data_IF_112950050278
#
_entry.id   IF_112950050278
#
_cell.length_a   1.000
_cell.length_b   1.000
_cell.length_c   1.000
_cell.angle_alpha   90.00
_cell.angle_beta   90.00
_cell.angle_gamma   90.00
#
_symmetry.space_group_name_H-M   'P 1'
#
loop_
_entity.id
_entity.type
_entity.pdbx_description
1 polymer ?
#
# COMPACT_ATOMS: atom_id res chain seq x y z
N UNK A 1 -33.57 57.65 -38.01
CA UNK A 1 -34.29 56.52 -37.52
C UNK A 1 -33.44 55.28 -37.55
N UNK A 2 -32.24 55.05 -36.73
CA UNK A 2 -31.78 53.40 -36.91
C UNK A 2 -32.57 52.40 -36.51
N UNK A 3 -32.51 51.53 -37.52
CA UNK A 3 -33.31 49.62 -37.23
C UNK A 3 -31.59 49.51 -36.30
N UNK A 4 -31.71 48.55 -35.06
CA UNK A 4 -30.86 47.93 -34.48
C UNK A 4 -31.59 46.89 -35.02
N UNK A 5 -30.45 45.74 -35.54
CA UNK A 5 -30.99 44.11 -36.01
C UNK A 5 -31.10 43.68 -35.10
N UNK A 6 -31.93 42.76 -35.13
CA UNK A 6 -32.04 41.73 -33.76
C UNK A 6 -31.58 40.22 -34.46
N UNK A 7 -30.75 40.08 -33.49
CA UNK A 7 -29.63 39.35 -33.93
C UNK A 7 -30.52 38.14 -32.86
N UNK A 8 -31.62 37.55 -33.74
CA UNK A 8 -31.94 36.18 -33.29
C UNK A 8 -30.90 35.07 -33.04
N UNK A 9 -30.71 34.74 -31.29
CA UNK A 9 -29.73 34.03 -30.94
C UNK A 9 -30.49 32.16 -31.99
N UNK A 10 -29.63 31.85 -32.17
CA UNK A 10 -30.23 30.03 -32.41
C UNK A 10 -30.58 29.48 -30.96
N UNK A 11 -31.35 29.05 -30.92
CA UNK A 11 -31.38 28.12 -29.66
C UNK A 11 -30.92 26.55 -29.61
N UNK A 12 -30.40 25.54 -28.52
CA UNK A 12 -30.15 24.63 -28.86
C UNK A 12 -31.11 23.18 -29.68
N UNK A 13 -30.61 22.96 -30.68
CA UNK A 13 -31.06 21.92 -31.34
C UNK A 13 -31.83 20.48 -30.05
N UNK A 14 -32.88 20.19 -29.95
CA UNK A 14 -33.08 18.74 -29.43
C UNK A 14 -32.06 17.77 -29.37
N UNK A 15 -31.68 17.42 -30.46
CA UNK A 15 -30.29 16.46 -31.07
C UNK A 15 -29.38 16.78 -30.24
N UNK A 16 -29.00 17.89 -30.55
CA UNK A 16 -27.58 18.33 -29.82
C UNK A 16 -27.88 18.20 -28.54
N UNK A 17 -28.40 18.50 -27.34
CA UNK A 17 -29.06 18.84 -25.90
C UNK A 17 -28.87 16.86 -25.77
N UNK A 18 -29.70 15.59 -26.91
CA UNK A 18 -29.68 14.60 -26.39
C UNK A 18 -28.00 14.21 -26.56
N UNK A 19 -27.33 14.47 -27.64
CA UNK A 19 -26.15 13.93 -27.14
C UNK A 19 -25.22 13.99 -27.09
N UNK A 20 -25.32 15.33 -26.94
CA UNK A 20 -24.44 16.22 -25.35
C UNK A 20 -24.37 15.18 -24.39
N UNK A 21 -25.44 14.78 -23.84
CA UNK A 21 -25.96 14.48 -22.31
C UNK A 21 -25.84 12.64 -22.66
N UNK A 22 -25.99 12.48 -23.79
CA UNK A 22 -25.58 10.95 -24.15
C UNK A 22 -23.96 10.81 -23.95
N UNK A 23 -23.29 11.56 -24.14
CA UNK A 23 -21.70 11.80 -24.07
C UNK A 23 -21.46 11.64 -22.68
N UNK A 24 -21.86 13.06 -22.05
CA UNK A 24 -21.56 13.30 -20.26
C UNK A 24 -21.77 12.10 -19.92
N UNK A 25 -23.44 11.02 -19.92
CA UNK A 25 -23.40 10.26 -19.19
C UNK A 25 -22.40 8.64 -19.59
N UNK A 26 -21.82 8.92 -20.81
CA UNK A 26 -21.06 7.55 -21.09
C UNK A 26 -19.30 8.27 -20.08
N UNK A 27 -19.11 8.98 -19.96
CA UNK A 27 -17.77 9.74 -19.77
C UNK A 27 -18.05 9.51 -18.05
N UNK A 28 -18.86 9.55 -16.97
CA UNK A 28 -19.25 9.67 -16.15
C UNK A 28 -19.22 7.64 -15.55
N UNK A 29 -19.87 6.85 -16.54
CA UNK A 29 -19.59 5.74 -16.16
C UNK A 29 -18.65 4.70 -16.30
N UNK A 30 -17.67 5.74 -17.38
CA UNK A 30 -16.00 5.04 -17.70
C UNK A 30 -15.75 5.71 -16.40
N UNK A 31 -15.22 6.43 -15.90
CA UNK A 31 -14.74 6.99 -14.70
C UNK A 31 -15.51 6.47 -13.35
N UNK A 32 -16.65 6.13 -13.14
CA UNK A 32 -17.03 5.40 -12.18
C UNK A 32 -16.69 3.90 -12.52
N UNK A 33 -16.26 3.35 -13.32
CA UNK A 33 -15.46 2.02 -13.74
C UNK A 33 -14.51 1.72 -13.22
N UNK A 34 -13.56 2.81 -13.19
CA UNK A 34 -11.52 3.18 -12.93
C UNK A 34 -11.75 3.54 -11.67
N UNK A 35 -12.54 3.73 -11.15
CA UNK A 35 -12.85 4.48 -9.72
C UNK A 35 -12.42 3.26 -8.59
N UNK A 36 -12.99 2.15 -8.29
CA UNK A 36 -12.63 0.84 -7.53
C UNK A 36 -11.21 0.56 -8.19
N UNK A 37 -10.41 0.40 -8.97
CA UNK A 37 -9.41 -0.53 -10.06
C UNK A 37 -8.08 0.93 -8.82
N UNK A 38 -8.31 2.48 -9.33
CA UNK A 38 -7.64 2.89 -8.41
C UNK A 38 -7.21 3.32 -7.24
N UNK A 39 -8.52 2.87 -6.66
CA UNK A 39 -8.39 2.57 -5.28
C UNK A 39 -7.55 1.55 -4.48
N UNK A 40 -8.33 0.61 -4.94
CA UNK A 40 -7.28 -0.86 -5.19
C UNK A 40 -6.02 -1.10 -5.27
N UNK A 41 -5.70 0.08 -6.70
CA UNK A 41 -4.01 0.19 -6.23
C UNK A 41 -3.12 1.25 -5.69
N UNK A 42 -4.23 2.07 -4.94
CA UNK A 42 -3.35 3.23 -4.20
C UNK A 42 -2.84 2.33 -3.05
N UNK A 43 -4.06 1.88 -1.89
CA UNK A 43 -4.37 0.80 -0.90
C UNK A 43 -3.01 -0.33 -1.45
N UNK A 44 -2.92 -0.89 -2.41
CA UNK A 44 -1.24 -1.98 -2.41
C UNK A 44 0.04 -1.14 -2.04
N UNK A 45 -0.09 0.18 -2.85
CA UNK A 45 1.07 0.76 -2.92
C UNK A 45 1.46 1.37 -1.24
N UNK A 46 0.29 1.79 -0.68
CA UNK A 46 0.59 2.23 0.74
C UNK A 46 0.96 1.06 1.41
N UNK A 47 0.44 -0.38 1.11
CA UNK A 47 0.93 -1.42 1.96
C UNK A 47 2.14 -1.82 1.54
N UNK A 48 2.54 -2.10 0.33
CA UNK A 48 4.13 -2.01 0.06
C UNK A 48 4.69 -1.08 0.90
N UNK A 49 4.63 0.23 0.65
CA UNK A 49 5.37 1.77 1.53
C UNK A 49 5.42 1.31 2.83
N UNK A 50 4.83 0.52 3.86
CA UNK A 50 4.61 0.34 4.96
C UNK A 50 5.49 -0.85 5.14
N UNK A 51 5.17 -2.01 4.37
CA UNK A 51 6.10 -3.23 4.63
C UNK A 51 8.09 -2.74 4.44
N UNK A 52 7.95 -2.12 3.40
CA UNK A 52 9.25 -1.47 3.46
C UNK A 52 9.88 -0.71 4.37
N UNK A 53 9.04 0.16 5.43
CA UNK A 53 9.51 0.67 6.30
C UNK A 53 9.69 0.03 7.52
N UNK A 54 8.69 -1.21 8.06
CA UNK A 54 8.77 -2.02 8.47
C UNK A 54 10.25 -3.26 8.62
N UNK A 55 10.60 -3.25 7.27
CA UNK A 55 12.03 -4.09 7.18
C UNK A 55 12.70 -3.61 7.00
N UNK A 56 13.19 -2.19 6.42
CA UNK A 56 14.13 -1.36 7.25
C UNK A 56 14.02 -0.85 8.62
N UNK A 57 13.44 -0.49 9.73
CA UNK A 57 13.37 -0.57 10.98
C UNK A 57 14.04 -2.31 11.50
N UNK A 58 13.44 -3.54 11.04
CA UNK A 58 14.18 -4.79 11.54
C UNK A 58 15.21 -4.77 11.21
N UNK A 59 15.77 -4.42 9.40
CA UNK A 59 17.17 -4.55 9.37
C UNK A 59 17.91 -3.46 10.30
N UNK A 60 17.99 -2.61 10.75
CA UNK A 60 18.71 -1.58 11.71
C UNK A 60 18.24 -2.09 12.80
N UNK A 61 17.65 -2.93 13.25
CA UNK A 61 17.70 -3.77 14.89
C UNK A 61 18.44 -4.97 14.93
N UNK A 62 18.46 -5.56 13.62
CA UNK A 62 19.26 -7.07 13.89
C UNK A 62 20.98 -5.73 13.55
N UNK A 63 21.54 -5.09 13.21
CA UNK A 63 22.45 -4.18 12.56
C UNK A 63 23.23 -3.71 14.27
N UNK A 64 22.09 -3.34 15.11
CA UNK A 64 22.51 -3.28 16.30
C UNK A 64 22.58 -4.33 17.72
N UNK A 65 22.14 -5.02 17.42
CA UNK A 65 21.76 -6.13 18.29
C UNK A 65 22.41 -7.18 17.80
N UNK A 66 22.58 -8.38 18.88
CA UNK A 66 22.73 -9.78 18.12
C UNK A 66 21.86 -10.29 17.59
N UNK A 67 22.57 -10.62 16.33
CA UNK A 67 21.03 -11.32 15.29
C UNK A 67 20.55 -12.54 15.72
N UNK A 68 19.45 -12.77 16.30
CA UNK A 68 18.34 -13.50 16.60
C UNK A 68 17.91 -14.20 15.54
N UNK A 69 17.08 -15.25 15.44
CA UNK A 69 16.02 -15.87 14.57
C UNK A 69 14.60 -14.91 15.47
N UNK A 70 13.49 -14.57 14.42
CA UNK A 70 12.31 -13.77 14.60
C UNK A 70 11.12 -13.55 14.21
N UNK A 71 10.27 -13.30 14.80
CA UNK A 71 8.77 -12.48 14.55
C UNK A 71 8.35 -11.84 15.23
N UNK A 72 7.65 -10.71 14.27
CA UNK A 72 6.72 -10.02 14.84
C UNK A 72 5.47 -9.48 14.29
N UNK A 73 4.65 -8.83 15.00
CA UNK A 73 3.38 -8.53 14.35
C UNK A 73 3.38 -6.74 14.30
N UNK A 74 2.73 -6.26 13.58
CA UNK A 74 2.30 -4.71 12.96
C UNK A 74 1.04 -4.17 12.96
N UNK A 75 0.39 -3.38 13.34
CA UNK A 75 -0.64 -2.80 12.95
C UNK A 75 -0.24 -1.97 11.35
N UNK A 76 -1.73 -1.54 11.08
CA UNK A 76 -1.59 -0.87 9.99
C UNK A 76 -1.00 0.48 9.56
N UNK A 77 -0.76 0.74 11.17
CA UNK A 77 0.37 2.12 11.24
C UNK A 77 1.86 1.68 11.25
N UNK A 78 2.07 0.55 10.94
CA UNK A 78 3.20 0.03 10.98
C UNK A 78 4.04 -0.12 12.47
N UNK A 79 3.63 0.30 13.40
CA UNK A 79 3.81 0.28 14.78
C UNK A 79 3.65 -1.88 15.27
N UNK A 80 5.01 -1.84 15.94
CA UNK A 80 5.19 -3.00 16.60
C UNK A 80 3.99 -3.53 17.11
N UNK A 81 3.36 -4.38 17.49
CA UNK A 81 2.44 -5.11 18.37
C UNK A 81 3.34 -5.74 19.51
N UNK A 82 2.94 -5.71 21.05
CA UNK A 82 4.11 -6.40 21.65
C UNK A 82 3.78 -7.58 21.88
N UNK A 83 4.58 -8.15 21.90
CA UNK A 83 4.37 -10.03 22.35
C UNK A 83 3.76 -10.57 23.47
N UNK A 84 3.63 -9.55 24.68
CA UNK A 84 2.76 -9.94 25.15
C UNK A 84 1.17 -9.51 25.23
N UNK A 85 1.10 -8.74 24.17
CA UNK A 85 -0.64 -8.32 23.80
C UNK A 85 -1.80 -9.51 23.98
N UNK A 86 -2.77 -9.28 24.21
CA UNK A 86 -3.64 -10.27 24.42
C UNK A 86 -4.00 -10.77 22.83
N UNK A 87 -3.91 -11.56 22.51
CA UNK A 87 -4.20 -12.32 21.44
C UNK A 87 -5.42 -12.05 20.17
N UNK A 88 -6.33 -11.52 21.47
CA UNK A 88 -7.70 -11.49 20.64
C UNK A 88 -7.45 -9.33 19.81
N UNK A 89 -6.64 -8.79 21.08
CA UNK A 89 -5.84 -7.55 20.48
C UNK A 89 -5.40 -7.50 19.05
N UNK A 90 -4.51 -8.85 19.13
CA UNK A 90 -3.42 -8.82 18.14
C UNK A 90 -3.91 -9.43 16.83
N UNK A 91 -5.23 -10.32 17.20
CA UNK A 91 -6.15 -10.94 16.17
C UNK A 91 -6.93 -9.57 15.40
N UNK A 92 -7.30 -8.34 15.96
CA UNK A 92 -8.22 -7.58 15.58
C UNK A 92 -7.50 -5.99 14.86
N UNK A 93 -5.55 -5.84 15.00
CA UNK A 93 -5.30 -5.44 15.03
C UNK A 93 -3.85 -5.45 13.86
N UNK A 94 -3.38 -6.71 14.14
CA UNK A 94 -2.25 -6.47 13.12
C UNK A 94 -2.75 -6.33 11.42
N UNK A 95 -1.95 -6.16 11.00
CA UNK A 95 -2.24 -5.65 9.46
C UNK A 95 -1.31 -6.65 8.81
N UNK A 96 0.16 -6.48 9.58
CA UNK A 96 1.43 -7.11 9.05
C UNK A 96 1.99 -7.94 9.64
N UNK A 97 2.70 -9.02 9.30
CA UNK A 97 3.64 -9.96 10.16
C UNK A 97 5.18 -10.01 9.18
N UNK A 98 6.11 -10.15 10.21
CA UNK A 98 7.50 -9.63 9.57
C UNK A 98 7.85 -10.92 10.83
N UNK A 99 8.57 -11.59 9.49
CA UNK A 99 9.70 -13.02 9.94
C UNK A 99 11.08 -12.63 9.35
N UNK A 100 11.98 -13.23 10.26
CA UNK A 100 13.26 -12.96 10.20
C UNK A 100 14.02 -13.89 10.55
N UNK A 101 15.45 -14.96 9.37
CA UNK A 101 15.86 -15.88 9.66
C UNK A 101 17.09 -15.47 9.56
N UNK A 102 18.11 -15.86 10.33
CA UNK A 102 19.22 -15.72 10.28
C UNK A 102 20.20 -16.55 9.59
N UNK A 103 21.00 -16.49 8.29
CA UNK A 103 21.94 -17.36 8.12
C UNK A 103 23.33 -17.18 8.43
N UNK A 104 23.76 -17.81 9.67
CA UNK A 104 25.02 -17.51 10.16
C UNK A 104 26.17 -18.34 9.10
N UNK A 105 25.76 -19.60 8.21
CA UNK A 105 26.90 -19.75 7.52
C UNK A 105 26.97 -19.67 6.55
N UNK A 106 26.58 -18.17 6.15
CA UNK A 106 27.12 -17.66 4.70
C UNK A 106 27.84 -16.54 5.38
N UNK A 107 29.11 -16.05 4.50
CA UNK A 107 30.12 -15.17 4.66
C UNK A 107 29.92 -14.28 3.71
N UNK A 108 29.75 -12.95 3.57
CA UNK A 108 29.08 -12.55 4.91
C UNK A 108 27.55 -13.32 5.55
N UNK A 109 27.48 -13.42 7.13
CA UNK A 109 26.30 -13.31 7.79
C UNK A 109 25.06 -12.84 7.15
N UNK A 110 24.10 -13.45 6.57
CA UNK A 110 22.90 -12.86 6.36
C UNK A 110 21.48 -12.75 6.47
N UNK A 111 20.80 -11.95 7.07
CA UNK A 111 19.27 -12.12 7.08
C UNK A 111 18.12 -12.22 6.37
N UNK A 112 17.54 -12.93 6.11
CA UNK A 112 16.60 -12.90 4.86
C UNK A 112 15.17 -12.35 6.42
N UNK A 113 14.49 -11.38 5.44
CA UNK A 113 13.32 -10.85 6.42
C UNK A 113 11.93 -10.92 5.40
N UNK A 114 11.23 -11.16 5.37
CA UNK A 114 9.61 -11.59 5.29
C UNK A 114 8.92 -10.93 5.76
N UNK A 115 8.18 -9.72 4.78
CA UNK A 115 6.73 -8.74 5.31
C UNK A 115 6.03 -9.10 4.57
N UNK A 116 4.96 -9.72 5.21
CA UNK A 116 4.10 -10.10 4.56
C UNK A 116 2.22 -9.47 5.55
N UNK A 117 1.37 -9.52 4.42
CA UNK A 117 0.31 -9.05 4.65
C UNK A 117 -1.26 -9.18 3.68
N UNK A 118 -2.48 -9.12 4.17
CA UNK A 118 -2.95 -9.40 5.52
C UNK A 118 -2.25 -10.33 6.66
N UNK A 119 -1.88 -10.27 7.19
CA UNK A 119 -1.44 -11.51 8.82
C UNK A 119 -2.29 -12.53 8.41
N UNK A 120 -3.80 -12.60 8.18
CA UNK A 120 -4.25 -13.62 7.90
C UNK A 120 -4.40 -14.89 6.38
N UNK A 121 -4.10 -14.34 5.65
CA UNK A 121 -3.88 -14.60 4.52
C UNK A 121 -2.38 -14.52 3.35
N UNK A 122 -2.12 -13.65 3.90
CA UNK A 122 -0.62 -13.10 2.96
C UNK A 122 -0.79 -12.84 1.87
N UNK A 123 -1.60 -12.17 1.06
CA UNK A 123 -2.35 -11.97 -0.15
C UNK A 123 -0.64 -11.01 -1.11
N UNK A 124 0.07 -9.80 0.14
CA UNK A 124 0.89 -9.04 -0.52
C UNK A 124 2.18 -9.73 0.68
N UNK A 125 3.67 -9.91 0.29
CA UNK A 125 4.39 -9.74 0.49
C UNK A 125 5.91 -9.27 0.24
N UNK A 126 6.95 -8.94 0.73
CA UNK A 126 7.91 -8.16 0.29
C UNK A 126 9.31 -9.30 1.17
N UNK A 127 10.30 -9.25 0.24
CA UNK A 127 11.41 -9.67 0.78
C UNK A 127 12.87 -9.29 0.68
N UNK A 128 13.59 -9.38 1.85
CA UNK A 128 14.66 -8.76 1.51
C UNK A 128 16.03 -9.60 2.20
N UNK A 129 16.90 -9.65 1.64
CA UNK A 129 18.45 -10.19 2.03
C UNK A 129 19.06 -9.05 2.99
N UNK A 130 19.32 -9.12 4.06
CA UNK A 130 20.63 -8.10 4.45
C UNK A 130 21.72 -8.90 5.21
N UNK A 131 22.49 -8.23 4.55
CA UNK A 131 23.85 -8.40 4.98
C UNK A 131 23.93 -7.74 6.73
N UNK A 132 24.52 -8.87 7.30
CA UNK A 132 24.77 -8.73 8.74
C UNK A 132 26.24 -8.37 8.85
N UNK A 133 26.75 -6.87 9.35
CA UNK A 133 28.17 -6.50 9.52
C UNK A 133 28.59 -7.03 10.65
N UNK A 134 29.47 -8.34 11.00
CA UNK A 134 30.28 -8.57 12.18
C UNK A 134 30.84 -7.48 12.62
N UNK A 135 30.48 -7.04 13.98
CA UNK A 135 30.44 -5.94 14.56
C UNK A 135 32.34 -5.99 15.15
N UNK A 136 33.07 -5.22 14.28
CA UNK A 136 34.44 -5.36 14.89
C UNK A 136 34.61 -5.47 16.37
N UNK A 137 35.29 -6.65 17.28
CA UNK A 137 35.60 -6.68 18.42
C UNK A 137 36.06 -5.19 19.08
#
# INVERSE_FOLDING_TARGET
MRQIPHISSPGFSLVEVTLALGIVTFGLIAVMGLLPTGLNLAKQSADEVAAVNIMTGISLSLEKGSPVDGKATFNADGMRIPTTADPSYVAMHATYAARWDIRSNSVPPTALITVSWPVTNSIGSVESIVVLSQGSP
#
